data_IF_220447252306
#
_entry.id   IF_220447252306
#
_cell.length_a   1.000
_cell.length_b   1.000
_cell.length_c   1.000
_cell.angle_alpha   90.00
_cell.angle_beta   90.00
_cell.angle_gamma   90.00
#
_symmetry.space_group_name_H-M   'P 1'
#
loop_
_entity.id
_entity.type
_entity.pdbx_description
1 polymer ?
#
# COMPACT_ATOMS: atom_id res chain seq x y z
N UNK A 1 26.52 17.08 -18.59
CA UNK A 1 25.65 15.72 -18.95
C UNK A 1 25.58 14.81 -18.06
N UNK A 2 23.98 15.29 -17.58
CA UNK A 2 23.52 14.36 -16.19
C UNK A 2 23.65 13.01 -16.69
N UNK A 3 23.98 11.80 -15.74
CA UNK A 3 23.93 10.61 -16.14
C UNK A 3 22.28 10.19 -15.67
N UNK A 4 21.48 10.06 -16.57
CA UNK A 4 20.37 9.65 -16.36
C UNK A 4 20.52 8.06 -15.54
N UNK A 5 20.49 8.17 -13.87
CA UNK A 5 20.29 6.98 -13.84
C UNK A 5 19.29 5.65 -13.98
N UNK A 6 19.09 4.83 -14.35
CA UNK A 6 18.01 3.75 -14.85
C UNK A 6 16.93 3.62 -13.82
N UNK A 7 15.73 4.48 -14.83
CA UNK A 7 14.73 4.16 -13.11
C UNK A 7 14.29 2.95 -13.69
N UNK A 8 14.15 2.08 -12.49
CA UNK A 8 13.66 0.84 -12.29
C UNK A 8 12.31 0.85 -12.04
N UNK A 9 11.38 -0.23 -12.33
CA UNK A 9 9.78 -0.25 -12.07
C UNK A 9 9.88 -1.00 -10.45
N UNK A 10 9.57 -0.44 -9.58
CA UNK A 10 9.29 -0.90 -8.57
C UNK A 10 8.70 -2.37 -8.57
N UNK A 11 7.72 -2.53 -9.33
CA UNK A 11 6.99 -3.83 -9.24
C UNK A 11 7.29 -4.95 -9.63
N UNK A 12 8.14 -4.75 -11.23
CA UNK A 12 8.23 -5.92 -11.67
C UNK A 12 9.98 -5.92 -12.28
N UNK A 13 10.97 -5.01 -11.25
CA UNK A 13 12.23 -4.45 -11.32
C UNK A 13 12.94 -4.35 -12.54
N UNK A 14 11.88 -4.34 -13.60
CA UNK A 14 12.14 -4.20 -15.14
C UNK A 14 12.88 -2.51 -15.21
N UNK A 15 13.55 -2.55 -16.02
CA UNK A 15 14.44 -1.04 -16.67
C UNK A 15 13.27 -0.20 -17.27
N UNK A 16 12.89 0.77 -17.15
CA UNK A 16 11.66 2.26 -17.43
C UNK A 16 12.26 2.86 -18.42
N UNK A 17 12.00 3.00 -19.71
CA UNK A 17 12.46 4.63 -20.45
C UNK A 17 11.68 5.32 -20.14
N UNK A 18 12.03 7.01 -19.93
CA UNK A 18 10.97 7.52 -19.50
C UNK A 18 10.01 8.29 -20.02
N UNK A 19 9.61 7.47 -21.44
CA UNK A 19 8.00 7.67 -21.95
C UNK A 19 7.23 6.77 -21.30
N UNK A 20 7.76 5.65 -20.53
CA UNK A 20 6.52 4.55 -19.52
C UNK A 20 7.02 4.63 -18.38
N UNK A 21 7.53 5.74 -17.79
CA UNK A 21 7.45 5.80 -16.57
C UNK A 21 6.18 6.87 -16.15
N UNK A 22 5.49 5.67 -14.91
CA UNK A 22 4.07 6.55 -14.57
C UNK A 22 4.55 6.33 -12.86
N UNK A 23 4.68 7.75 -12.13
CA UNK A 23 4.74 7.63 -10.59
C UNK A 23 3.52 7.40 -10.04
N UNK A 24 3.43 6.51 -9.26
CA UNK A 24 2.22 6.36 -8.45
C UNK A 24 2.60 6.19 -7.13
N UNK A 25 1.82 6.39 -6.06
CA UNK A 25 1.96 5.99 -4.79
C UNK A 25 2.33 4.59 -4.85
N UNK A 26 3.00 3.95 -3.15
CA UNK A 26 3.86 2.83 -3.27
C UNK A 26 2.41 1.76 -2.71
N UNK A 27 2.43 0.83 -3.23
CA UNK A 27 1.25 -0.60 -2.62
C UNK A 27 1.94 -0.81 -1.26
N UNK A 28 1.10 -0.28 -0.40
CA UNK A 28 1.49 -0.78 1.27
C UNK A 28 0.33 -2.00 1.38
N UNK A 29 1.04 -3.23 1.57
CA UNK A 29 0.29 -4.43 1.98
C UNK A 29 -0.62 -4.14 3.30
N UNK A 30 -1.77 -4.81 3.33
CA UNK A 30 -2.17 -5.04 4.97
C UNK A 30 -0.85 -5.00 6.13
N UNK A 31 -0.24 -6.34 5.91
CA UNK A 31 0.59 -6.41 6.85
C UNK A 31 1.80 -5.33 6.99
N UNK A 32 2.12 -4.98 6.07
CA UNK A 32 3.02 -3.77 5.89
C UNK A 32 2.91 -2.60 7.20
N UNK A 33 0.94 -2.15 6.58
CA UNK A 33 0.54 -1.21 7.25
C UNK A 33 0.42 -2.07 9.05
N UNK A 34 -0.07 -2.94 8.85
CA UNK A 34 -0.35 -3.21 10.64
C UNK A 34 1.56 -3.29 11.07
N UNK A 35 2.51 -3.86 10.47
CA UNK A 35 3.97 -3.19 11.16
C UNK A 35 4.39 -2.07 10.68
N UNK A 36 4.10 -1.19 10.40
CA UNK A 36 4.13 0.07 10.47
C UNK A 36 3.45 0.88 11.82
N UNK A 37 2.35 0.38 11.76
CA UNK A 37 1.59 1.24 13.07
C UNK A 37 2.14 0.60 13.93
N UNK A 38 2.95 -0.50 14.04
CA UNK A 38 3.48 -0.89 15.82
C UNK A 38 4.91 -0.31 15.82
N UNK A 39 5.37 -0.11 14.91
CA UNK A 39 6.74 0.42 14.81
C UNK A 39 7.29 2.21 14.80
N UNK A 40 6.07 2.41 13.81
CA UNK A 40 6.22 4.03 13.83
C UNK A 40 5.16 4.37 13.22
N UNK A 41 4.23 4.44 14.34
CA UNK A 41 2.62 5.02 14.20
C UNK A 41 2.77 6.29 13.48
N UNK A 42 3.82 7.26 13.82
CA UNK A 42 3.77 8.63 12.72
C UNK A 42 3.78 8.51 11.38
N UNK A 43 4.04 7.49 10.59
CA UNK A 43 4.47 7.45 9.25
C UNK A 43 2.74 6.45 8.81
N UNK A 44 1.70 6.79 9.60
CA UNK A 44 0.09 7.05 8.99
C UNK A 44 0.00 7.95 8.63
N UNK A 45 0.67 8.62 9.03
CA UNK A 45 0.06 10.02 8.91
C UNK A 45 0.75 10.94 7.60
N UNK A 46 1.93 10.05 7.25
CA UNK A 46 3.01 10.57 6.58
C UNK A 46 2.13 10.35 4.66
N UNK A 47 1.89 11.59 3.85
CA UNK A 47 2.31 11.32 2.38
C UNK A 47 3.51 10.14 2.52
N UNK A 48 3.07 9.22 1.81
CA UNK A 48 4.43 8.36 0.86
C UNK A 48 4.17 8.88 -0.35
N UNK A 49 6.41 8.91 -0.67
CA UNK A 49 6.57 9.61 -1.74
C UNK A 49 6.11 8.39 -3.13
N UNK A 50 5.85 9.22 -3.82
CA UNK A 50 5.30 8.74 -5.26
C UNK A 50 6.47 7.57 -5.86
N UNK A 51 6.38 6.05 -6.37
CA UNK A 51 7.73 5.67 -6.93
C UNK A 51 7.42 4.86 -8.52
N UNK A 52 8.24 4.97 -8.83
CA UNK A 52 8.09 4.57 -10.43
C UNK A 52 7.39 3.17 -10.64
N UNK A 53 6.46 2.85 -11.40
CA UNK A 53 5.63 1.80 -12.21
C UNK A 53 5.87 2.27 -13.71
N UNK A 54 5.61 1.13 -14.06
CA UNK A 54 5.26 0.55 -15.33
C UNK A 54 4.04 0.51 -15.82
N UNK A 55 3.27 1.51 -17.25
CA UNK A 55 2.31 1.33 -17.45
C UNK A 55 1.50 -0.16 -17.18
N UNK A 56 1.81 -1.20 -17.88
CA UNK A 56 1.11 -2.19 -17.46
C UNK A 56 1.15 -2.60 -16.16
N UNK A 57 1.77 -2.20 -15.03
CA UNK A 57 1.64 -2.66 -13.63
C UNK A 57 0.85 -1.82 -12.87
N UNK A 58 0.88 -0.70 -13.70
CA UNK A 58 0.09 0.81 -12.82
C UNK A 58 -1.45 -0.11 -12.65
N UNK A 59 -2.27 -0.64 -13.78
CA UNK A 59 -3.22 -1.03 -13.73
C UNK A 59 -3.89 -2.36 -12.86
N UNK A 60 -2.39 -3.49 -12.54
CA UNK A 60 -2.50 -4.19 -11.56
C UNK A 60 -2.71 -3.70 -9.95
N UNK A 61 -1.62 -2.80 -9.80
CA UNK A 61 -1.41 -2.31 -8.73
C UNK A 61 -2.93 -1.49 -7.82
N UNK A 62 -3.24 -0.58 -9.06
CA UNK A 62 -4.74 -0.27 -8.70
C UNK A 62 -5.92 -1.24 -8.47
N UNK A 63 -6.06 -2.35 -8.70
CA UNK A 63 -6.78 -3.25 -7.98
C UNK A 63 -6.39 -3.43 -6.78
N UNK A 64 -4.82 -4.25 -6.98
CA UNK A 64 -4.55 -4.46 -5.76
C UNK A 64 -4.54 -3.50 -4.36
N UNK A 65 -5.44 -2.23 -4.44
CA UNK A 65 -4.89 -1.23 -3.87
C UNK A 65 -6.31 -1.71 -2.63
N UNK A 66 -7.47 -1.77 -3.83
CA UNK A 66 -8.60 -1.80 -3.31
C UNK A 66 -8.73 -3.19 -2.97
N UNK A 67 -8.40 -4.58 -2.91
CA UNK A 67 -8.40 -5.55 -2.35
C UNK A 67 -7.48 -5.48 -1.01
N UNK A 68 -6.31 -4.54 -0.60
CA UNK A 68 -6.01 -4.79 0.60
C UNK A 68 -6.63 -3.41 1.02
N UNK A 69 -7.33 -2.80 0.90
CA UNK A 69 -8.26 -1.66 1.52
C UNK A 69 -9.70 -2.53 1.98
N UNK A 70 -10.20 -3.35 1.13
CA UNK A 70 -11.06 -4.34 1.75
C UNK A 70 -10.71 -5.76 2.90
N UNK A 71 -9.63 -6.10 2.27
CA UNK A 71 -8.90 -6.51 4.08
C UNK A 71 -9.00 -5.72 5.21
N UNK A 72 -8.29 -4.63 4.89
CA UNK A 72 -7.96 -3.73 6.34
C UNK A 72 -9.37 -3.48 6.75
N UNK A 73 -10.51 -3.56 5.75
CA UNK A 73 -12.08 -3.24 6.51
C UNK A 73 -12.68 -4.54 6.88
N UNK A 74 -12.40 -5.23 6.15
CA UNK A 74 -12.99 -6.69 7.18
C UNK A 74 -12.19 -7.10 8.19
N UNK A 75 -11.00 -6.91 8.37
CA UNK A 75 -11.20 -7.02 9.70
C UNK A 75 -10.92 -5.94 10.80
N UNK A 76 -11.01 -4.33 10.62
CA UNK A 76 -11.80 -3.21 11.03
C UNK A 76 -12.69 -3.93 11.51
N UNK A 77 -14.06 -4.74 10.70
CA UNK A 77 -15.22 -4.72 10.90
C UNK A 77 -15.26 -6.15 12.42
N UNK A 78 -14.52 -6.96 11.53
CA UNK A 78 -14.64 -8.06 12.33
C UNK A 78 -13.96 -7.58 14.03
N UNK A 79 -13.18 -7.07 14.12
CA UNK A 79 -12.67 -6.61 15.76
C UNK A 79 -13.70 -6.16 16.30
N UNK A 80 -14.32 -4.97 15.57
CA UNK A 80 -15.48 -4.29 16.07
C UNK A 80 -16.38 -4.99 16.42
N UNK A 81 -16.76 -5.96 15.38
CA UNK A 81 -17.93 -6.88 15.70
C UNK A 81 -17.68 -7.65 17.08
N UNK A 82 -16.66 -8.49 17.21
CA UNK A 82 -16.02 -9.22 18.74
C UNK A 82 -15.92 -8.36 19.82
N UNK A 83 -15.73 -7.08 19.98
CA UNK A 83 -15.95 -5.82 20.76
C UNK A 83 -17.29 -6.36 21.30
N UNK A 84 -18.01 -5.79 20.08
CA UNK A 84 -19.69 -5.65 21.00
C UNK A 84 -20.27 -7.38 21.69
N UNK A 85 -19.95 -7.78 20.99
CA UNK A 85 -20.14 -9.07 21.69
C UNK A 85 -19.79 -9.39 23.09
N UNK A 86 -18.11 -9.19 23.23
CA UNK A 86 -17.90 -9.14 24.35
C UNK A 86 -18.13 -8.08 25.64
N UNK A 87 -18.72 -6.96 25.09
CA UNK A 87 -19.46 -5.81 25.90
C UNK A 87 -20.46 -6.34 26.09
N UNK A 88 -21.36 -6.92 24.99
CA UNK A 88 -23.09 -7.55 25.42
C UNK A 88 -23.58 -8.71 26.27
N UNK A 89 -22.15 -9.43 25.98
CA UNK A 89 -22.00 -11.18 26.78
C UNK A 89 -21.34 -11.61 28.04
N UNK A 90 -20.16 -10.71 28.29
CA UNK A 90 -19.24 -10.62 29.26
C UNK A 90 -19.54 -9.14 30.22
N UNK A 91 -19.90 -7.96 29.93
CA UNK A 91 -19.78 -7.02 30.76
C UNK A 91 -21.21 -7.25 31.36
#
# INVERSE_FOLDING_TARGET
MSAESPVVCTRCQRQLTPDDVRMAQPLITFKELVQAAFKTPSLLSATLPDVPYCPECRVIIAKQRQTEQLKFLGVAIAILAILIVIVLFVL
#
